data_IF_875179927694
#
_entry.id   IF_875179927694
#
_cell.length_a   1.000
_cell.length_b   1.000
_cell.length_c   1.000
_cell.angle_alpha   90.00
_cell.angle_beta   90.00
_cell.angle_gamma   90.00
#
_symmetry.space_group_name_H-M   'P 1'
#
loop_
_entity.id
_entity.type
_entity.pdbx_description
1 polymer ?
#
# COMPACT_ATOMS: atom_id res chain seq x y z
N UNK A 1 -24.03 5.27 22.15
CA UNK A 1 -22.62 4.53 23.00
C UNK A 1 -21.56 4.45 21.76
N UNK A 2 -20.90 5.59 21.61
CA UNK A 2 -19.66 5.42 20.97
C UNK A 2 -18.71 4.05 21.25
N UNK A 3 -18.57 3.18 20.67
CA UNK A 3 -17.34 2.37 20.65
C UNK A 3 -15.86 2.70 20.62
N UNK A 4 -15.36 3.05 21.45
CA UNK A 4 -13.97 3.57 20.65
C UNK A 4 -12.90 2.26 20.81
N UNK A 5 -13.16 1.96 19.48
CA UNK A 5 -12.34 0.72 19.10
C UNK A 5 -10.78 1.06 19.69
N UNK A 6 -9.52 0.15 19.48
CA UNK A 6 -8.29 0.17 20.12
C UNK A 6 -8.04 1.10 18.83
N UNK A 7 -6.89 2.57 19.88
CA UNK A 7 -6.33 3.50 19.08
C UNK A 7 -5.10 2.65 18.75
N UNK A 8 -4.68 2.60 17.45
CA UNK A 8 -3.30 2.23 17.25
C UNK A 8 -1.86 2.89 17.80
N UNK A 9 -1.16 2.67 18.39
CA UNK A 9 0.11 3.02 19.20
C UNK A 9 0.49 4.52 18.23
N UNK A 10 0.91 5.85 19.06
CA UNK A 10 1.00 7.01 18.36
C UNK A 10 2.82 6.65 17.30
N UNK A 11 3.74 5.56 17.88
CA UNK A 11 5.01 5.06 17.35
C UNK A 11 4.98 4.63 16.48
N UNK A 12 3.60 4.04 15.42
CA UNK A 12 3.56 3.46 14.22
C UNK A 12 3.50 4.65 13.34
N UNK A 13 3.18 6.14 13.76
CA UNK A 13 3.23 6.93 12.78
C UNK A 13 4.55 7.50 12.60
N UNK A 14 5.58 7.24 13.78
CA UNK A 14 6.44 8.07 13.97
C UNK A 14 8.22 7.45 13.15
N UNK A 15 8.01 6.02 13.24
CA UNK A 15 8.93 5.06 12.63
C UNK A 15 9.00 5.20 10.77
N UNK A 16 7.91 5.80 10.07
CA UNK A 16 7.85 5.86 9.04
C UNK A 16 8.05 7.19 8.25
N UNK A 17 8.33 8.14 9.49
CA UNK A 17 8.71 9.65 8.76
C UNK A 17 9.58 9.65 7.81
N UNK A 18 10.54 8.89 8.02
CA UNK A 18 12.13 9.01 7.21
C UNK A 18 12.65 8.55 5.89
N UNK A 19 11.39 8.36 5.51
CA UNK A 19 11.69 7.94 3.51
C UNK A 19 10.33 8.62 2.64
N UNK A 20 9.55 9.93 3.04
CA UNK A 20 8.92 10.62 1.93
C UNK A 20 9.40 11.48 0.73
N UNK A 21 10.24 10.81 0.07
CA UNK A 21 10.22 11.86 -1.81
C UNK A 21 9.35 10.78 -2.40
N UNK A 22 8.41 11.19 -2.65
CA UNK A 22 7.57 10.80 -4.18
C UNK A 22 7.13 12.12 -4.87
N UNK A 23 8.13 12.24 -5.76
CA UNK A 23 7.45 13.26 -6.79
C UNK A 23 6.83 12.28 -7.79
N UNK A 24 5.58 12.70 -8.06
CA UNK A 24 4.46 11.98 -8.70
C UNK A 24 4.70 12.53 -10.15
N UNK A 25 5.13 12.13 -10.99
CA UNK A 25 4.42 11.52 -12.94
C UNK A 25 5.14 10.56 -13.70
N UNK A 26 4.49 9.94 -13.52
CA UNK A 26 4.64 8.96 -14.62
C UNK A 26 3.88 9.60 -15.75
N UNK A 27 4.66 9.32 -16.82
CA UNK A 27 3.61 10.11 -18.02
C UNK A 27 3.37 8.60 -18.85
N UNK A 28 2.27 8.38 -19.62
CA UNK A 28 1.98 7.39 -20.31
C UNK A 28 3.02 7.01 -21.69
N UNK A 29 3.44 5.98 -22.04
CA UNK A 29 4.61 5.64 -22.88
C UNK A 29 4.00 6.02 -24.26
N UNK A 30 4.07 6.57 -25.02
CA UNK A 30 3.63 6.47 -26.45
C UNK A 30 4.14 7.60 -27.33
N UNK A 31 5.26 7.94 -27.69
CA UNK A 31 5.72 8.39 -28.33
C UNK A 31 6.71 7.94 -29.60
N UNK A 32 6.57 7.24 -30.64
CA UNK A 32 8.10 6.95 -31.37
C UNK A 32 8.25 8.09 -32.61
N UNK A 33 9.44 8.56 -32.20
CA UNK A 33 9.49 9.50 -33.10
C UNK A 33 11.13 9.09 -33.89
N UNK A 34 11.21 9.02 -35.02
CA UNK A 34 12.66 8.68 -35.72
C UNK A 34 13.96 9.40 -35.46
N UNK A 35 15.10 8.81 -35.35
CA UNK A 35 16.28 8.56 -35.77
C UNK A 35 16.83 9.40 -37.25
N UNK A 36 17.19 10.04 -38.09
CA UNK A 36 18.98 10.74 -37.60
C UNK A 36 18.89 11.70 -38.49
N UNK A 37 20.40 12.16 -39.07
CA UNK A 37 21.16 13.14 -38.13
C UNK A 37 21.66 14.23 -38.79
N UNK A 38 22.92 14.33 -38.14
CA UNK A 38 23.60 15.85 -38.54
C UNK A 38 24.51 16.43 -37.24
N UNK A 39 25.61 16.54 -36.60
CA UNK A 39 26.94 16.75 -37.34
C UNK A 39 27.11 17.98 -37.02
N UNK A 40 28.47 18.29 -36.36
CA UNK A 40 29.77 19.38 -35.87
C UNK A 40 30.34 19.03 -34.81
N UNK A 41 31.73 18.72 -35.50
CA UNK A 41 33.04 19.52 -34.32
C UNK A 41 32.92 20.38 -33.75
N UNK A 42 33.97 20.18 -32.61
CA UNK A 42 35.27 21.56 -32.52
C UNK A 42 35.30 22.00 -30.45
N UNK A 43 36.58 21.61 -30.07
CA UNK A 43 37.25 22.51 -29.65
C UNK A 43 37.86 22.34 -28.19
N UNK A 44 38.54 21.77 -27.87
CA UNK A 44 39.12 21.51 -26.49
C UNK A 44 40.50 23.07 -26.82
N UNK A 45 41.08 23.56 -25.84
CA UNK A 45 41.79 23.10 -24.60
C UNK A 45 42.12 23.82 -23.38
N UNK A 46 42.63 23.02 -22.56
CA UNK A 46 43.34 23.61 -21.05
C UNK A 46 43.12 25.03 -20.62
N UNK A 47 42.71 24.46 -19.03
CA UNK A 47 43.73 24.51 -18.08
C UNK A 47 44.06 25.70 -17.32
N UNK A 48 44.82 26.04 -15.94
CA UNK A 48 45.46 24.68 -14.83
C UNK A 48 44.98 25.13 -13.26
N UNK A 49 45.12 23.91 -12.73
CA UNK A 49 45.53 23.99 -10.94
C UNK A 49 45.11 24.71 -10.11
N UNK A 50 44.74 24.17 -8.91
CA UNK A 50 45.81 24.69 -7.49
C UNK A 50 45.23 23.61 -6.64
N UNK A 51 45.80 23.13 -6.06
CA UNK A 51 45.80 21.90 -4.69
C UNK A 51 45.99 22.29 -3.18
N UNK A 52 45.58 21.28 -2.68
CA UNK A 52 45.93 20.62 -1.28
C UNK A 52 44.80 21.76 -0.24
N UNK A 53 44.55 21.49 1.10
CA UNK A 53 45.13 20.58 1.84
C UNK A 53 43.96 19.76 2.80
N UNK A 54 44.58 18.84 3.84
CA UNK A 54 43.94 17.69 4.79
C UNK A 54 42.80 18.01 5.93
N UNK A 55 42.39 17.56 6.38
CA UNK A 55 42.31 16.92 7.70
C UNK A 55 41.52 15.61 7.87
N UNK A 56 42.18 14.39 8.54
CA UNK A 56 42.02 13.50 8.96
C UNK A 56 41.05 13.81 10.38
N UNK A 57 39.82 13.27 10.68
CA UNK A 57 39.43 12.95 11.82
C UNK A 57 38.47 11.73 11.65
N UNK A 58 38.81 10.87 12.75
CA UNK A 58 37.98 9.98 12.83
C UNK A 58 36.99 10.23 13.70
N UNK A 59 35.48 10.26 13.73
CA UNK A 59 34.65 9.35 14.83
C UNK A 59 33.69 8.78 14.34
N UNK A 60 33.29 7.99 15.30
CA UNK A 60 32.29 6.26 14.73
C UNK A 60 30.70 6.61 14.41
N UNK A 61 30.67 6.28 13.40
CA UNK A 61 29.54 5.78 12.96
C UNK A 61 28.30 4.76 14.15
N UNK A 62 27.42 5.27 14.59
CA UNK A 62 26.42 4.09 15.05
C UNK A 62 25.38 3.47 14.16
N UNK A 63 25.93 2.33 13.57
CA UNK A 63 24.97 1.78 12.54
C UNK A 63 23.58 1.59 13.42
N UNK A 64 22.83 2.18 12.52
CA UNK A 64 21.27 2.16 12.81
C UNK A 64 21.18 1.20 12.18
N UNK A 65 21.26 -0.12 11.65
CA UNK A 65 21.28 -1.48 11.49
C UNK A 65 19.63 -2.02 11.76
N UNK A 66 18.65 -2.06 11.52
CA UNK A 66 17.82 -2.97 11.27
C UNK A 66 17.26 -4.02 12.81
N UNK A 67 17.17 -3.07 13.82
CA UNK A 67 16.62 -3.17 14.90
C UNK A 67 15.26 -3.30 15.02
N UNK A 68 14.17 -2.43 14.42
CA UNK A 68 13.58 -1.70 14.36
C UNK A 68 11.90 -2.38 13.45
N UNK A 69 12.33 -3.48 12.61
CA UNK A 69 11.40 -4.08 11.83
C UNK A 69 10.61 -5.13 12.21
N UNK A 70 10.78 -5.74 13.31
CA UNK A 70 9.89 -7.21 14.14
C UNK A 70 8.65 -6.39 14.36
N UNK A 71 8.74 -5.06 15.29
CA UNK A 71 7.67 -4.89 15.87
C UNK A 71 6.92 -3.80 14.65
N UNK A 72 7.36 -3.59 14.10
CA UNK A 72 6.23 -2.81 13.08
C UNK A 72 5.86 -3.73 12.28
N UNK A 73 6.39 -4.61 11.66
CA UNK A 73 5.29 -5.60 11.34
C UNK A 73 4.01 -6.36 11.78
N UNK A 74 4.69 -6.80 13.10
CA UNK A 74 3.61 -7.26 14.09
C UNK A 74 2.33 -6.39 14.77
N UNK A 75 2.90 -5.19 15.02
CA UNK A 75 1.67 -3.88 14.96
C UNK A 75 0.60 -3.82 13.60
N UNK A 76 1.82 -4.02 12.87
CA UNK A 76 0.57 -3.50 11.63
C UNK A 76 -0.21 -5.07 11.03
N UNK A 77 -0.07 -6.04 11.68
CA UNK A 77 -0.78 -7.48 11.70
C UNK A 77 -1.61 -7.45 12.36
N UNK A 78 -1.92 -6.56 13.96
CA UNK A 78 -2.49 -6.62 14.73
C UNK A 78 -3.74 -5.52 14.27
N UNK A 79 -3.12 -4.59 13.44
CA UNK A 79 -4.13 -3.82 12.91
C UNK A 79 -5.26 -4.81 12.47
N UNK A 80 -4.48 -4.94 10.70
CA UNK A 80 -4.72 -6.59 9.58
C UNK A 80 -6.13 -6.91 10.36
N UNK A 81 -5.65 -7.83 11.40
CA UNK A 81 -6.43 -8.75 12.22
C UNK A 81 -7.52 -8.44 12.93
N UNK A 82 -7.37 -7.13 13.97
CA UNK A 82 -8.40 -6.31 14.53
C UNK A 82 -9.59 -5.78 13.99
N UNK A 83 -8.50 -4.99 12.59
CA UNK A 83 -10.45 -4.37 11.31
C UNK A 83 -11.34 -5.10 10.93
N UNK A 84 -12.32 -4.14 10.58
CA UNK A 84 -13.40 -5.06 9.73
C UNK A 84 -13.46 -4.62 8.45
N UNK A 85 -13.69 -4.90 7.93
CA UNK A 85 -13.66 -5.32 6.48
C UNK A 85 -15.18 -5.16 5.66
N UNK A 86 -15.53 -5.19 4.60
CA UNK A 86 -16.89 -5.47 3.87
C UNK A 86 -17.60 -3.57 3.14
N UNK A 87 -18.76 -4.29 2.74
CA UNK A 87 -19.10 -3.21 2.45
C UNK A 87 -20.17 -2.21 3.67
N UNK A 88 -20.68 -1.33 3.45
CA UNK A 88 -21.79 -0.56 4.31
C UNK A 88 -22.67 -1.79 4.79
N UNK A 89 -23.33 -2.95 4.33
CA UNK A 89 -24.29 -3.69 4.51
C UNK A 89 -24.08 -5.01 5.04
N UNK A 90 -22.73 -5.75 4.68
CA UNK A 90 -21.60 -6.84 4.87
C UNK A 90 -20.24 -6.55 5.38
N UNK A 91 -20.16 -6.81 6.94
CA UNK A 91 -19.06 -6.64 7.41
C UNK A 91 -18.48 -7.56 7.78
N UNK A 92 -17.36 -8.50 7.58
CA UNK A 92 -16.37 -9.42 8.18
C UNK A 92 -14.95 -8.88 8.58
N UNK A 93 -14.53 -9.94 9.68
CA UNK A 93 -13.20 -10.09 10.21
C UNK A 93 -12.59 -11.39 9.89
N UNK A 94 -10.96 -10.99 9.91
CA UNK A 94 -10.23 -12.48 9.43
C UNK A 94 -10.75 -12.97 11.22
N UNK A 95 -10.48 -14.76 10.59
CA UNK A 95 -10.75 -15.57 11.45
C UNK A 95 -9.43 -16.74 11.43
N UNK A 96 -9.07 -17.64 12.59
CA UNK A 96 -8.54 -18.51 12.36
C UNK A 96 -9.39 -19.35 11.74
N UNK A 97 -10.67 -20.05 12.48
CA UNK A 97 -11.57 -20.31 12.08
C UNK A 97 -12.75 -20.37 11.40
N UNK A 98 -13.23 -20.92 10.45
CA UNK A 98 -14.86 -21.01 9.75
C UNK A 98 -15.58 -20.81 10.35
N UNK A 99 -16.40 -19.36 9.57
CA UNK A 99 -17.81 -18.92 10.07
C UNK A 99 -18.30 -18.84 8.39
N UNK A 100 -19.53 -18.14 9.46
CA UNK A 100 -20.56 -17.24 7.90
C UNK A 100 -19.84 -16.27 7.09
N UNK A 101 -19.43 -16.41 5.77
CA UNK A 101 -18.79 -15.49 5.22
C UNK A 101 -20.21 -14.47 4.78
N UNK A 102 -19.65 -13.37 4.21
CA UNK A 102 -20.75 -12.60 3.38
C UNK A 102 -20.98 -12.89 2.50
N UNK A 103 -22.06 -12.58 1.92
CA UNK A 103 -23.10 -13.20 0.92
C UNK A 103 -22.24 -12.79 -0.45
N UNK A 104 -21.39 -11.71 -0.62
CA UNK A 104 -20.95 -11.09 -1.70
C UNK A 104 -18.92 -12.01 -2.16
N UNK A 105 -18.78 -12.89 -1.01
CA UNK A 105 -17.58 -13.21 -0.93
C UNK A 105 -17.85 -14.60 -1.95
N UNK A 106 -17.60 -14.74 -2.99
CA UNK A 106 -18.29 -15.81 -3.64
C UNK A 106 -17.03 -15.52 -4.71
N UNK A 107 -16.66 -16.72 -5.64
CA UNK A 107 -15.28 -17.16 -6.61
C UNK A 107 -14.24 -16.49 -5.62
N UNK A 108 -13.10 -16.21 -6.67
CA UNK A 108 -11.90 -14.92 -6.28
C UNK A 108 -12.86 -13.51 -5.90
N UNK A 109 -11.67 -12.79 -5.40
CA UNK A 109 -12.01 -11.67 -4.84
C UNK A 109 -11.33 -10.34 -4.00
N UNK A 110 -11.05 -9.38 -4.12
CA UNK A 110 -9.52 -8.44 -3.50
C UNK A 110 -10.65 -7.53 -2.89
N UNK A 111 -9.43 -7.05 -1.80
CA UNK A 111 -9.97 -5.55 -0.66
C UNK A 111 -8.99 -5.14 -1.13
N UNK A 112 -9.06 -3.62 -1.69
CA UNK A 112 -7.81 -2.65 -2.10
C UNK A 112 -8.31 -1.20 -1.32
N UNK A 113 -7.94 -0.79 -0.68
CA UNK A 113 -7.92 0.46 -0.03
C UNK A 113 -7.22 1.49 -0.55
N UNK A 114 -7.86 2.92 -1.48
CA UNK A 114 -7.26 3.78 -1.47
C UNK A 114 -6.08 4.60 -0.66
N UNK A 115 -4.77 3.84 -0.57
CA UNK A 115 -3.90 4.53 -0.25
C UNK A 115 -3.38 4.92 1.68
N UNK A 116 -3.09 3.99 2.05
CA UNK A 116 -2.57 4.37 4.00
C UNK A 116 -0.76 4.15 3.83
N UNK A 117 0.19 4.58 3.50
CA UNK A 117 1.72 4.29 3.04
C UNK A 117 1.78 5.41 4.33
N UNK A 118 2.55 4.47 4.97
CA UNK A 118 3.16 5.13 6.33
C UNK A 118 2.27 5.26 7.45
N UNK A 119 1.11 4.69 7.56
CA UNK A 119 0.34 5.19 8.76
C UNK A 119 -0.15 6.78 9.26
N UNK A 120 0.15 7.52 7.80
CA UNK A 120 -0.10 8.61 7.88
C UNK A 120 -1.74 9.21 7.41
N UNK A 121 -2.14 9.88 8.34
CA UNK A 121 -3.18 10.54 7.97
C UNK A 121 -3.01 11.61 6.93
N UNK A 122 -3.31 12.03 5.70
CA UNK A 122 -3.31 12.55 4.41
C UNK A 122 -4.92 13.67 4.83
N UNK A 123 -4.53 14.86 3.73
CA UNK A 123 -5.77 14.92 3.59
C UNK A 123 -6.91 14.08 3.66
N UNK A 124 -8.10 14.64 3.79
CA UNK A 124 -9.48 13.83 3.34
C UNK A 124 -9.32 13.77 1.84
N UNK A 125 -9.08 15.22 1.01
CA UNK A 125 -9.18 15.60 -0.29
C UNK A 125 -8.26 14.19 -1.16
N UNK A 126 -6.67 14.52 -0.76
CA UNK A 126 -6.21 13.15 -1.59
C UNK A 126 -6.29 12.22 -1.07
N UNK A 127 -7.28 11.38 0.40
CA UNK A 127 -7.65 10.08 0.38
C UNK A 127 -9.09 9.70 -0.96
N UNK A 128 -9.50 10.75 -0.86
CA UNK A 128 -10.61 10.60 -2.14
C UNK A 128 -10.65 10.39 -3.23
N UNK A 129 -9.37 11.22 -3.84
CA UNK A 129 -8.77 11.37 -5.39
C UNK A 129 -8.63 9.73 -5.58
N UNK A 130 -7.46 9.44 -4.41
CA UNK A 130 -6.73 8.40 -4.49
C UNK A 130 -7.89 7.15 -4.58
N UNK A 131 -8.90 7.31 -4.08
CA UNK A 131 -10.13 6.62 -4.14
C UNK A 131 -10.61 6.66 -5.69
N UNK A 132 -10.94 7.54 -6.32
CA UNK A 132 -11.32 7.89 -7.55
C UNK A 132 -10.57 7.39 -8.64
N UNK A 133 -9.48 7.70 -7.87
CA UNK A 133 -8.56 7.22 -8.79
C UNK A 133 -7.90 5.28 -9.37
N UNK A 134 -8.49 4.91 -7.92
CA UNK A 134 -8.87 3.10 -7.85
C UNK A 134 -9.67 2.97 -8.83
N UNK A 135 -10.86 3.12 -8.18
CA UNK A 135 -11.98 3.12 -8.88
C UNK A 135 -12.05 3.45 -10.26
N UNK A 136 -11.52 4.27 -10.88
CA UNK A 136 -10.97 4.50 -12.51
C UNK A 136 -10.85 3.03 -13.16
N UNK A 137 -9.12 2.96 -12.42
CA UNK A 137 -8.29 1.83 -12.97
C UNK A 137 -8.72 0.83 -12.81
N UNK A 138 -9.96 -0.03 -11.66
CA UNK A 138 -10.25 -0.79 -11.77
C UNK A 138 -11.68 -1.31 -12.46
N UNK A 139 -12.47 0.18 -13.03
CA UNK A 139 -13.00 -0.02 -13.90
C UNK A 139 -12.85 -0.28 -15.42
N UNK A 140 -11.59 0.37 -15.48
CA UNK A 140 -10.95 0.17 -16.66
C UNK A 140 -10.39 -1.00 -17.33
N UNK A 141 -10.40 -1.94 -16.19
CA UNK A 141 -10.06 -3.18 -16.16
C UNK A 141 -10.91 -4.16 -16.53
N UNK A 142 -12.11 -3.45 -16.65
CA UNK A 142 -13.20 -4.45 -17.14
C UNK A 142 -13.59 -5.28 -15.59
N UNK A 143 -13.76 -4.94 -14.17
CA UNK A 143 -14.12 -5.14 -12.92
C UNK A 143 -15.48 -4.09 -12.55
N UNK A 144 -16.12 -4.78 -12.13
CA UNK A 144 -17.52 -3.69 -11.59
C UNK A 144 -17.03 -3.84 -9.91
N UNK A 145 -16.51 -3.05 -9.19
CA UNK A 145 -16.15 -3.57 -8.07
C UNK A 145 -17.17 -2.75 -7.23
N UNK A 146 -17.33 -3.20 -5.47
CA UNK A 146 -18.13 -2.99 -4.63
C UNK A 146 -17.59 -1.93 -3.85
N UNK A 147 -18.45 -1.00 -3.43
CA UNK A 147 -17.84 -0.06 -2.05
C UNK A 147 -17.52 -0.51 -0.62
N UNK A 148 -16.52 -0.29 0.03
CA UNK A 148 -16.39 -1.30 0.92
C UNK A 148 -15.81 0.02 1.47
N UNK A 149 -15.41 -0.53 3.02
CA UNK A 149 -14.93 0.07 4.34
C UNK A 149 -13.41 -0.36 4.82
N UNK A 150 -13.04 -0.41 5.03
CA UNK A 150 -12.16 -1.14 6.37
C UNK A 150 -12.49 -0.35 7.64
N UNK A 151 -11.75 -0.94 8.68
CA UNK A 151 -12.19 -0.04 10.06
C UNK A 151 -13.44 0.10 9.96
N UNK A 152 -13.18 1.14 11.48
CA UNK A 152 -14.98 1.64 12.02
C UNK A 152 -14.75 2.61 12.74
N UNK A 153 -15.52 3.50 13.03
CA UNK A 153 -15.69 4.99 13.42
C UNK A 153 -14.19 5.74 12.91
N UNK A 154 -14.32 6.67 13.61
CA UNK A 154 -12.96 7.83 13.11
C UNK A 154 -11.69 7.05 12.65
N UNK A 155 -11.52 5.58 12.70
CA UNK A 155 -10.69 5.12 11.77
C UNK A 155 -11.09 4.35 10.33
N UNK A 156 -12.57 4.37 9.89
CA UNK A 156 -12.90 3.88 8.74
C UNK A 156 -12.39 4.42 7.45
N UNK A 157 -11.97 3.49 6.84
CA UNK A 157 -11.23 3.69 5.32
C UNK A 157 -11.87 3.27 4.50
N UNK A 158 -12.43 3.89 3.47
CA UNK A 158 -12.87 3.47 1.95
C UNK A 158 -11.74 2.72 1.10
N UNK A 159 -12.61 1.87 0.70
CA UNK A 159 -12.27 0.71 0.27
C UNK A 159 -12.93 0.21 -1.00
N UNK A 160 -12.17 -0.75 -2.09
CA UNK A 160 -12.91 -1.30 -3.18
C UNK A 160 -12.73 -2.64 -2.77
N UNK A 161 -14.51 -3.68 -2.81
CA UNK A 161 -14.24 -5.01 -3.13
C UNK A 161 -14.12 -5.08 -4.52
N UNK A 162 -13.34 -6.11 -5.08
CA UNK A 162 -12.94 -6.22 -6.90
C UNK A 162 -13.61 -7.99 -6.86
N UNK A 163 -14.46 -7.95 -7.05
CA UNK A 163 -15.12 -9.34 -7.78
C UNK A 163 -14.23 -9.89 -8.87
N UNK A 164 -14.35 -11.79 -8.74
CA UNK A 164 -13.01 -11.81 -9.66
C UNK A 164 -11.24 -11.17 -10.12
N UNK A 165 -11.39 -10.53 -9.16
CA UNK A 165 -10.02 -10.20 -9.11
C UNK A 165 -8.83 -10.93 -8.87
N UNK A 166 -7.64 -11.32 -9.24
CA UNK A 166 -6.73 -12.27 -9.46
C UNK A 166 -5.71 -11.87 -8.32
N UNK A 167 -5.38 -12.76 -7.58
CA UNK A 167 -4.02 -12.16 -6.75
C UNK A 167 -3.07 -11.71 -6.87
N UNK A 168 -2.65 -11.87 -8.42
CA UNK A 168 -1.15 -10.89 -8.77
C UNK A 168 -2.25 -9.21 -9.31
N UNK A 169 -3.38 -9.09 -9.75
CA UNK A 169 -3.90 -7.64 -9.45
C UNK A 169 -3.92 -7.03 -8.72
N UNK A 170 -4.68 -7.64 -7.65
CA UNK A 170 -4.76 -7.30 -5.98
C UNK A 170 -3.07 -6.91 -5.68
N UNK A 171 -2.00 -7.53 -5.95
CA UNK A 171 -0.99 -7.23 -5.85
C UNK A 171 0.24 -5.80 -6.44
N UNK A 172 -0.76 -5.75 -7.61
CA UNK A 172 -0.47 -4.86 -8.30
C UNK A 172 -1.19 -3.31 -8.13
N UNK A 173 -2.18 -3.71 -7.98
CA UNK A 173 -3.07 -2.33 -7.22
C UNK A 173 -2.44 -2.25 -5.61
N UNK A 174 -2.50 -2.63 -4.56
CA UNK A 174 -1.88 -2.36 -3.56
C UNK A 174 -0.56 -1.71 -3.76
N UNK A 175 0.56 -2.67 -4.82
CA UNK A 175 1.53 -1.97 -4.55
C UNK A 175 1.43 -0.30 -5.52
N UNK A 176 0.70 -0.44 -6.25
CA UNK A 176 0.50 1.12 -6.93
C UNK A 176 -0.09 2.19 -5.99
N UNK A 177 -0.94 2.16 -4.80
CA UNK A 177 -1.26 2.53 -3.88
C UNK A 177 -0.97 2.38 -2.39
N UNK A 178 0.29 1.67 -2.57
CA UNK A 178 1.83 2.23 -1.19
C UNK A 178 0.87 1.30 -0.04
N UNK A 179 0.04 0.29 -0.53
CA UNK A 179 -0.14 -0.62 0.92
C UNK A 179 1.48 -1.54 1.32
N UNK A 180 0.70 -1.47 2.52
CA UNK A 180 2.02 -2.49 3.03
C UNK A 180 1.13 -3.87 3.18
N UNK A 181 -0.18 -4.62 3.12
CA UNK A 181 -0.87 -5.83 2.31
C UNK A 181 -2.66 -5.55 1.65
N UNK A 182 -2.38 -6.24 1.23
CA UNK A 182 -4.28 -6.38 0.47
C UNK A 182 -4.84 -7.64 1.27
N UNK A 183 -5.93 -7.72 1.03
CA UNK A 183 -6.87 -8.80 1.38
C UNK A 183 -7.09 -9.72 -0.52
N UNK A 184 -7.03 -10.77 -0.58
CA UNK A 184 -6.98 -11.50 -1.43
C UNK A 184 -7.75 -12.93 -0.76
N UNK A 185 -9.14 -13.33 -1.36
CA UNK A 185 -10.22 -13.94 -1.01
C UNK A 185 -10.34 -15.33 -1.99
N UNK A 186 -10.93 -16.65 -1.96
CA UNK A 186 -11.40 -17.58 -2.64
C UNK A 186 -12.81 -17.71 -2.08
N UNK A 187 -13.78 -17.42 -2.46
CA UNK A 187 -14.99 -18.08 -1.49
C UNK A 187 -14.55 -16.68 0.06
N UNK A 188 -15.12 -18.12 0.66
CA UNK A 188 -15.14 -17.48 2.54
C UNK A 188 -13.08 -17.87 3.06
N UNK A 189 -13.07 -18.15 2.19
CA UNK A 189 -11.00 -18.53 2.31
C UNK A 189 -10.26 -17.37 2.17
N UNK A 190 -9.69 -16.76 2.79
CA UNK A 190 -8.97 -15.23 2.39
C UNK A 190 -7.42 -14.91 3.08
N UNK A 191 -6.90 -14.71 2.21
CA UNK A 191 -4.98 -14.42 2.46
C UNK A 191 -5.26 -12.88 2.45
N UNK A 192 -4.20 -12.68 3.81
CA UNK A 192 -2.97 -11.32 4.16
C UNK A 192 -2.31 -11.47 3.22
N UNK A 193 -2.15 -10.73 2.39
CA UNK A 193 -0.85 -10.79 1.58
C UNK A 193 0.49 -9.48 1.42
N UNK A 194 1.06 -9.77 2.39
CA UNK A 194 1.80 -8.46 2.59
C UNK A 194 3.04 -8.28 0.81
N UNK A 195 3.15 -6.55 1.40
CA UNK A 195 3.90 -6.06 0.32
C UNK A 195 5.49 -6.07 0.43
N UNK A 196 6.30 -6.14 -0.10
CA UNK A 196 7.18 -4.91 0.67
C UNK A 196 7.53 -3.91 -0.25
N UNK A 197 8.66 -2.90 -0.05
CA UNK A 197 9.10 -1.89 -0.08
C UNK A 197 8.86 -1.43 -1.98
N UNK A 198 9.24 -2.22 -2.80
CA UNK A 198 9.46 -2.59 -4.13
C UNK A 198 7.93 -3.22 -4.43
N UNK A 199 6.62 -3.75 -4.01
CA UNK A 199 5.27 -3.66 -4.24
C UNK A 199 5.42 -5.47 -4.29
N UNK A 200 6.74 -6.25 -4.12
CA UNK A 200 6.62 -7.69 -4.36
C UNK A 200 5.62 -8.08 -3.15
N UNK A 201 5.20 -9.38 -3.42
CA UNK A 201 4.75 -10.24 -2.09
C UNK A 201 5.98 -11.09 -1.51
N UNK A 202 5.74 -10.74 -0.21
CA UNK A 202 6.72 -10.82 0.68
C UNK A 202 6.33 -12.14 2.11
N UNK A 203 5.05 -12.45 2.03
CA UNK A 203 4.12 -13.05 2.81
C UNK A 203 2.81 -13.40 2.80
N UNK A 204 1.85 -14.26 2.68
CA UNK A 204 0.86 -14.72 2.40
C UNK A 204 0.30 -15.18 3.77
N UNK A 205 -0.43 -15.02 4.53
CA UNK A 205 -1.36 -15.66 5.56
C UNK A 205 -2.54 -15.47 5.42
N UNK A 206 -3.34 -17.24 5.80
CA UNK A 206 -4.49 -17.27 5.27
C UNK A 206 -5.43 -17.44 6.66
N UNK A 207 -6.80 -16.55 6.58
CA UNK A 207 -7.66 -17.00 7.27
C UNK A 207 -8.75 -17.56 6.65
N UNK A 208 -10.50 -16.61 7.35
CA UNK A 208 -11.38 -16.97 6.90
C UNK A 208 -11.70 -15.85 7.23
N UNK A 209 -13.00 -15.12 6.32
CA UNK A 209 -13.67 -13.92 5.96
C UNK A 209 -15.08 -14.90 6.90
N UNK A 210 -15.21 -14.41 8.00
CA UNK A 210 -16.43 -14.10 9.46
C UNK A 210 -17.17 -13.35 9.20
N UNK A 211 -18.23 -12.89 8.80
CA UNK A 211 -19.10 -12.14 8.90
C UNK A 211 -19.42 -11.64 10.46
N UNK A 212 -18.69 -10.46 10.71
CA UNK A 212 -19.17 -9.58 11.70
C UNK A 212 -20.74 -9.28 12.23
N UNK A 213 -21.45 -10.02 13.54
CA UNK A 213 -22.31 -9.51 13.89
C UNK A 213 -22.77 -7.86 13.69
N UNK A 214 -23.81 -7.57 12.89
CA UNK A 214 -23.57 -5.72 12.89
C UNK A 214 -24.58 -5.52 13.74
#
# INVERSE_FOLDING_TARGET
MESTGPRPPAEVCSALRGRADYSGARRPAGERRNALPGGGRGGVPAGPARAADAAVSRDATPERGRRGQPAVKEELRAAFLGATYGTARERFQLSPTRGVPPSWARGTWATVTAWNPGARQLSAEANVRAGAALLVEVQAGGFSPLPAHNGAGAWREEALIIPGARLRQAANWGSAYGQAAVLWGTGARVALVWLDSEGKVSGVERFWAVRGVG
#
